data_IF_866808774123
#
_entry.id   IF_866808774123
#
_cell.length_a   1.000
_cell.length_b   1.000
_cell.length_c   1.000
_cell.angle_alpha   90.00
_cell.angle_beta   90.00
_cell.angle_gamma   90.00
#
_symmetry.space_group_name_H-M   'P 1'
#
loop_
_entity.id
_entity.type
_entity.pdbx_description
1 polymer ?
#
# COMPACT_ATOMS: atom_id res chain seq x y z
N UNK A 1 -35.84 10.28 3.27
CA UNK A 1 -34.67 9.67 2.49
C UNK A 1 -33.92 8.98 4.13
N UNK A 2 -34.34 8.12 4.08
CA UNK A 2 -33.40 6.68 5.82
C UNK A 2 -33.04 5.39 4.99
N UNK A 3 -31.77 5.65 4.26
CA UNK A 3 -30.97 4.65 4.12
C UNK A 3 -30.97 3.79 5.08
N UNK A 4 -31.07 2.66 5.49
CA UNK A 4 -31.51 1.96 6.79
C UNK A 4 -30.38 1.75 7.36
N UNK A 5 -29.59 2.01 9.10
CA UNK A 5 -28.67 1.40 9.06
C UNK A 5 -28.00 0.50 8.63
N UNK A 6 -28.81 -0.58 8.13
CA UNK A 6 -27.93 -1.77 7.45
C UNK A 6 -27.57 -1.63 5.73
N UNK A 7 -28.16 -0.78 5.06
CA UNK A 7 -27.57 -0.27 3.73
C UNK A 7 -25.89 0.29 4.01
N UNK A 8 -26.73 1.23 5.18
CA UNK A 8 -24.39 1.96 5.68
C UNK A 8 -23.93 0.80 6.26
N UNK A 9 -24.07 -0.29 6.78
CA UNK A 9 -23.01 -0.90 7.15
C UNK A 9 -22.49 -1.85 5.80
N UNK A 10 -23.11 -2.16 4.97
CA UNK A 10 -23.32 -2.75 3.94
C UNK A 10 -22.13 -1.96 2.93
N UNK A 11 -22.51 -0.83 3.05
CA UNK A 11 -21.66 -0.11 2.00
C UNK A 11 -20.19 -0.08 2.38
N UNK A 12 -20.41 0.15 3.71
CA UNK A 12 -18.84 0.37 4.48
C UNK A 12 -18.28 -1.47 4.57
N UNK A 13 -19.11 -2.19 5.09
CA UNK A 13 -18.03 -3.79 4.16
C UNK A 13 -18.00 -3.75 3.17
N UNK A 14 -18.50 -3.41 1.88
CA UNK A 14 -17.65 -3.62 0.56
C UNK A 14 -16.89 -2.50 0.52
N UNK A 15 -16.43 -1.41 1.25
CA UNK A 15 -15.69 -0.26 1.16
C UNK A 15 -14.40 -0.78 2.12
N UNK A 16 -14.63 -1.68 3.00
CA UNK A 16 -13.25 -2.45 3.56
C UNK A 16 -12.58 -3.34 2.35
N UNK A 17 -13.66 -3.85 1.79
CA UNK A 17 -13.05 -5.66 1.03
C UNK A 17 -12.51 -4.67 -0.06
N UNK A 18 -12.61 -3.38 -0.29
CA UNK A 18 -11.66 -2.79 -1.77
C UNK A 18 -10.66 -2.32 -0.82
N UNK A 19 -10.51 -1.90 0.04
CA UNK A 19 -9.10 -1.25 1.05
C UNK A 19 -8.38 -2.30 0.90
N UNK A 20 -8.70 -3.58 1.16
CA UNK A 20 -7.97 -4.79 1.58
C UNK A 20 -7.58 -5.02 -0.13
N UNK A 21 -7.87 -5.25 -0.54
CA UNK A 21 -7.81 -5.78 -2.01
C UNK A 21 -6.75 -4.51 -2.91
N UNK A 22 -6.74 -3.19 -2.94
CA UNK A 22 -5.86 -2.44 -2.56
C UNK A 22 -4.62 -2.74 -2.16
N UNK A 23 -5.05 -2.77 -0.60
CA UNK A 23 -3.59 -3.09 -0.05
C UNK A 23 -2.78 -4.50 -0.54
N UNK A 24 -3.43 -5.16 -0.70
CA UNK A 24 -2.53 -6.26 -1.15
C UNK A 24 -2.64 -6.06 -2.28
N UNK A 25 -2.30 -5.44 -3.33
CA UNK A 25 -2.60 -5.14 -4.66
C UNK A 25 -0.57 -4.53 -4.01
N UNK A 26 -0.60 -3.54 -3.51
CA UNK A 26 0.05 -2.04 -3.24
C UNK A 26 1.50 -3.01 -2.35
N UNK A 27 1.08 -4.20 -1.92
CA UNK A 27 1.93 -5.33 -1.05
C UNK A 27 3.07 -6.09 -2.26
N UNK A 28 2.09 -6.40 -3.15
CA UNK A 28 2.86 -7.31 -4.53
C UNK A 28 3.19 -6.28 -5.15
N UNK A 29 3.34 -4.89 -5.35
CA UNK A 29 4.02 -3.61 -6.04
C UNK A 29 5.04 -3.76 -5.22
N UNK A 30 5.34 -3.52 -3.90
CA UNK A 30 6.51 -3.54 -3.16
C UNK A 30 7.60 -4.56 -3.17
N UNK A 31 7.29 -5.51 -3.39
CA UNK A 31 7.83 -6.71 -3.78
C UNK A 31 8.62 -6.99 -5.39
N UNK A 32 7.77 -6.46 -5.84
CA UNK A 32 8.55 -6.36 -7.52
C UNK A 32 9.33 -5.45 -7.47
N UNK A 33 9.02 -4.16 -6.20
CA UNK A 33 10.08 -3.11 -6.92
C UNK A 33 11.34 -3.56 -5.87
N UNK A 34 11.18 -4.45 -5.13
CA UNK A 34 12.62 -4.94 -4.26
C UNK A 34 13.14 -5.97 -5.34
N UNK A 35 12.50 -6.69 -5.73
CA UNK A 35 12.59 -7.70 -7.44
C UNK A 35 13.62 -7.12 -8.49
N UNK A 36 13.26 -6.19 -9.13
CA UNK A 36 13.65 -4.84 -9.49
C UNK A 36 14.97 -4.21 -9.22
N UNK A 37 14.83 -4.30 -7.99
CA UNK A 37 16.03 -3.57 -7.14
C UNK A 37 17.50 -4.34 -6.76
N UNK A 38 16.78 -5.52 -6.43
CA UNK A 38 18.06 -6.65 -6.19
C UNK A 38 18.70 -6.58 -7.73
N UNK A 39 17.63 -7.10 -9.40
CA UNK A 39 18.13 -7.57 -10.18
C UNK A 39 19.37 -6.58 -10.98
N UNK A 40 18.83 -5.17 -10.61
CA UNK A 40 19.83 -3.85 -10.53
C UNK A 40 21.02 -3.70 -10.34
N UNK A 41 21.48 -3.83 -8.87
CA UNK A 41 22.21 -4.07 -8.26
C UNK A 41 23.05 -5.19 -8.67
N UNK A 42 22.45 -6.71 -8.68
CA UNK A 42 23.43 -8.01 -9.53
C UNK A 42 24.16 -7.70 -11.16
N UNK A 43 23.34 -6.83 -11.69
CA UNK A 43 23.58 -6.26 -12.90
C UNK A 43 24.59 -5.32 -12.94
N UNK A 44 24.42 -4.49 -12.23
CA UNK A 44 25.75 -3.51 -12.48
C UNK A 44 27.40 -3.86 -11.64
N UNK A 45 27.12 -5.18 -11.28
CA UNK A 45 28.30 -6.07 -10.14
C UNK A 45 28.42 -4.88 -9.20
N UNK A 46 27.82 -3.77 -8.84
CA UNK A 46 28.12 -3.45 -7.86
C UNK A 46 28.82 -1.75 -7.86
N UNK A 47 29.06 -1.71 -9.29
CA UNK A 47 29.80 -0.30 -9.92
C UNK A 47 28.81 0.71 -9.12
N UNK A 48 29.16 1.61 -8.83
CA UNK A 48 28.66 2.99 -8.94
C UNK A 48 28.42 3.67 -10.10
N UNK A 49 27.40 3.61 -11.16
CA UNK A 49 27.09 4.42 -12.11
C UNK A 49 26.33 5.04 -11.12
N UNK A 50 26.39 6.56 -11.09
CA UNK A 50 25.69 6.91 -10.48
C UNK A 50 24.03 7.30 -10.71
N UNK A 51 23.26 6.66 -12.03
CA UNK A 51 22.44 6.73 -12.57
C UNK A 51 21.61 5.48 -12.12
N UNK A 52 22.23 4.59 -11.57
CA UNK A 52 21.93 3.39 -11.15
C UNK A 52 21.56 3.32 -9.35
N UNK A 53 22.08 3.94 -8.87
CA UNK A 53 22.36 5.05 -7.44
C UNK A 53 21.08 5.37 -7.27
N UNK A 54 21.01 6.73 -8.13
CA UNK A 54 19.93 7.32 -7.99
C UNK A 54 18.33 6.77 -8.22
N UNK A 55 18.11 5.56 -9.19
CA UNK A 55 17.32 4.47 -9.45
C UNK A 55 17.12 3.81 -8.07
N UNK A 56 18.26 3.47 -7.34
CA UNK A 56 18.11 2.86 -6.48
C UNK A 56 17.78 3.36 -5.06
N UNK A 57 17.85 4.72 -5.38
CA UNK A 57 17.42 5.73 -4.18
C UNK A 57 16.22 5.99 -4.52
N UNK A 58 15.83 6.78 -5.35
CA UNK A 58 14.42 6.67 -6.06
C UNK A 58 13.12 5.63 -5.71
N UNK A 59 13.83 4.31 -5.74
CA UNK A 59 13.17 3.16 -5.46
C UNK A 59 12.70 3.01 -3.90
N UNK A 60 14.07 3.13 -3.27
CA UNK A 60 13.75 3.35 -1.82
C UNK A 60 13.15 4.07 -1.14
N UNK A 61 13.20 5.17 -1.69
CA UNK A 61 12.04 6.21 -1.00
C UNK A 61 10.78 5.74 -1.87
N UNK A 62 10.19 5.24 -3.12
CA UNK A 62 9.07 5.72 -3.63
C UNK A 62 8.29 4.12 -2.37
N UNK A 63 8.96 3.06 -2.07
CA UNK A 63 9.06 1.98 -1.58
C UNK A 63 8.55 2.51 0.14
N UNK A 64 9.00 3.16 0.87
CA UNK A 64 9.00 3.69 2.21
C UNK A 64 7.77 4.18 2.02
N UNK A 65 7.42 5.29 1.04
CA UNK A 65 6.69 6.22 1.09
C UNK A 65 4.91 5.47 0.85
N UNK A 66 4.84 4.35 0.07
CA UNK A 66 4.23 3.30 -0.41
C UNK A 66 3.64 2.64 0.85
N UNK A 67 4.70 2.47 1.76
CA UNK A 67 4.55 1.48 3.30
C UNK A 67 3.71 2.28 4.26
N UNK A 68 4.54 4.02 4.57
CA UNK A 68 3.73 4.59 4.88
C UNK A 68 2.67 4.70 4.36
N UNK A 69 1.75 4.88 3.52
CA UNK A 69 0.95 5.02 3.27
C UNK A 69 0.02 4.19 3.75
N UNK A 70 0.22 2.90 3.40
CA UNK A 70 -0.45 1.39 3.53
C UNK A 70 -0.66 0.72 4.48
N UNK A 71 0.19 1.35 5.89
CA UNK A 71 -0.20 1.88 7.39
C UNK A 71 -1.27 3.03 7.55
N UNK A 72 -1.14 4.03 7.05
CA UNK A 72 -2.02 4.88 7.42
C UNK A 72 -3.45 4.57 6.31
N UNK A 73 -3.43 4.35 5.99
CA UNK A 73 -4.59 3.73 4.91
C UNK A 73 -5.52 2.79 6.28
N UNK A 74 -4.18 1.48 6.45
CA UNK A 74 -4.53 0.51 7.73
C UNK A 74 -5.60 0.94 8.57
N UNK A 75 -5.03 1.91 9.23
CA UNK A 75 -5.55 3.11 10.20
C UNK A 75 -6.75 3.57 10.28
N UNK A 76 -6.53 4.34 9.12
CA UNK A 76 -8.14 4.92 8.55
C UNK A 76 -9.43 3.34 8.73
N UNK A 77 -8.66 2.75 8.04
CA UNK A 77 -9.64 1.63 7.60
C UNK A 77 -10.11 1.09 8.95
N UNK A 78 -9.15 0.55 10.34
CA UNK A 78 -9.61 0.12 11.16
C UNK A 78 -10.19 1.38 12.41
N UNK A 79 -10.19 2.46 12.36
CA UNK A 79 -10.50 4.00 12.57
C UNK A 79 -12.66 3.83 12.31
N UNK A 80 -12.40 3.62 11.06
CA UNK A 80 -14.02 3.42 10.04
C UNK A 80 -14.72 2.01 10.80
N UNK A 81 -13.77 0.72 10.92
CA UNK A 81 -14.40 -0.32 11.57
C UNK A 81 -15.07 -0.16 12.89
N UNK A 82 -13.89 0.43 13.71
CA UNK A 82 -14.64 0.45 15.44
C UNK A 82 -15.63 1.04 15.12
N UNK A 83 -15.75 2.35 14.33
CA UNK A 83 -17.02 3.47 14.27
C UNK A 83 -18.17 2.35 13.72
N UNK A 84 -18.30 1.66 12.59
CA UNK A 84 -19.05 0.77 12.39
C UNK A 84 -19.80 -0.18 13.09
N UNK A 85 -18.72 -0.66 13.83
CA UNK A 85 -19.31 -1.76 14.99
C UNK A 85 -20.21 -1.35 16.16
N UNK A 86 -19.72 0.33 16.71
CA UNK A 86 -20.34 1.15 17.45
C UNK A 86 -21.69 1.45 17.47
N UNK A 87 -21.64 1.00 15.87
CA UNK A 87 -23.12 1.10 15.64
C UNK A 87 -24.51 0.20 15.81
#
# INVERSE_FOLDING_TARGET
MSGSIAEVKAQLDEAFRRAEEVAGQLEGALTLLEEAQAMVIAATDGSEHHAVELLTSALVDTRDTLANSLASLGSAVQEVRDYRDSL
#
